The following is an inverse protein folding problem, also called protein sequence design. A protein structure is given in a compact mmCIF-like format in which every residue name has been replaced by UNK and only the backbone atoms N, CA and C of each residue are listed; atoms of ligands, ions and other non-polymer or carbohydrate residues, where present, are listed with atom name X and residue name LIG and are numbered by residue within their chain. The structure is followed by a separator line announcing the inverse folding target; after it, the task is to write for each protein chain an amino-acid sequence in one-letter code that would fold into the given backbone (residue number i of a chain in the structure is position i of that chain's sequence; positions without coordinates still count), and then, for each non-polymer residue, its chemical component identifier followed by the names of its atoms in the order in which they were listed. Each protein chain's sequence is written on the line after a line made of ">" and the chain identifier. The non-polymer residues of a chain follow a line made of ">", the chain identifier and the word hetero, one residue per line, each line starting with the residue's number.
data_IF_278369690276
#
_entry.id   IF_278369690276
#
_cell.length_a   1.000
_cell.length_b   1.000
_cell.length_c   1.000
_cell.angle_alpha   90.00
_cell.angle_beta   90.00
_cell.angle_gamma   90.00
#
_symmetry.space_group_name_H-M   'P 1'
#
loop_
_entity.id
_entity.type
_entity.pdbx_description
1 polymer ?
#
# COMPACT_ATOMS: atom_id res chain seq x y z
N UNK A 1 -6.64 -12.87 10.64
CA UNK A 1 -6.03 -12.04 9.17
C UNK A 1 -6.91 -12.91 7.77
N UNK A 2 -7.33 -12.30 7.52
CA UNK A 2 -7.94 -13.20 5.95
C UNK A 2 -7.55 -12.81 4.92
N UNK A 3 -6.96 -13.32 3.64
CA UNK A 3 -6.44 -13.01 2.93
C UNK A 3 -7.60 -12.68 1.58
N UNK A 4 -7.12 -11.58 1.01
CA UNK A 4 -7.89 -10.86 -0.09
C UNK A 4 -7.20 -11.37 -1.42
N UNK A 5 -8.48 -11.86 -2.00
CA UNK A 5 -8.56 -12.73 -2.96
C UNK A 5 -7.95 -10.91 -4.31
N UNK A 6 -7.58 -10.92 -5.03
CA UNK A 6 -7.22 -10.04 -6.21
C UNK A 6 -8.47 -10.47 -7.04
N UNK A 7 -9.35 -9.52 -7.26
CA UNK A 7 -10.59 -9.75 -8.58
C UNK A 7 -9.86 -9.44 -9.59
N UNK A 8 -8.55 -8.99 -10.33
CA UNK A 8 -8.50 -8.20 -11.44
C UNK A 8 -7.04 -9.68 -12.17
N UNK A 9 -7.10 -10.56 -11.08
CA UNK A 9 -6.03 -11.45 -11.73
C UNK A 9 -6.30 -12.35 -12.90
N UNK A 10 -6.18 -12.30 -14.07
CA UNK A 10 -6.38 -12.60 -15.12
C UNK A 10 -7.16 -12.15 -16.06
N UNK A 11 -7.29 -10.85 -15.56
CA UNK A 11 -7.55 -10.17 -16.28
C UNK A 11 -7.22 -9.89 -17.73
N UNK A 12 -7.70 -9.13 -18.48
CA UNK A 12 -6.93 -8.81 -20.10
C UNK A 12 -6.19 -7.08 -19.95
N UNK A 13 -5.30 -7.15 -19.78
CA UNK A 13 -4.55 -5.72 -19.51
C UNK A 13 -4.39 -5.35 -18.07
N UNK A 14 -4.61 -5.76 -17.39
CA UNK A 14 -4.42 -5.74 -16.16
C UNK A 14 -2.65 -5.88 -16.00
N UNK A 15 -2.16 -4.93 -15.50
CA UNK A 15 -0.82 -4.98 -15.56
C UNK A 15 -0.01 -3.42 -14.50
N UNK A 16 -0.86 -3.49 -13.34
CA UNK A 16 -0.84 -2.73 -11.91
C UNK A 16 0.20 -3.15 -11.38
N UNK A 17 1.50 -1.85 -11.64
CA UNK A 17 2.91 -1.97 -10.56
C UNK A 17 2.72 -1.95 -9.38
N UNK A 18 1.63 -1.94 -8.70
CA UNK A 18 1.58 -2.17 -7.61
C UNK A 18 0.93 -3.29 -7.01
N UNK A 19 0.34 -4.37 -7.85
CA UNK A 19 -0.33 -5.35 -7.06
C UNK A 19 -0.60 -6.48 -8.49
N UNK A 20 -0.52 -6.08 -9.50
CA UNK A 20 -0.07 -7.29 -10.39
C UNK A 20 0.50 -7.79 -10.44
N UNK A 21 0.72 -9.72 -10.05
CA UNK A 21 1.50 -10.85 -10.06
C UNK A 21 2.24 -10.67 -11.29
N UNK A 22 1.54 -10.81 -12.47
CA UNK A 22 2.30 -10.99 -13.60
C UNK A 22 3.46 -9.99 -13.86
N UNK A 23 3.25 -8.51 -13.51
CA UNK A 23 3.98 -7.63 -13.92
C UNK A 23 5.44 -7.66 -13.35
N UNK A 24 6.42 -8.19 -13.96
CA UNK A 24 7.74 -8.26 -13.66
C UNK A 24 8.62 -7.10 -13.06
N UNK A 25 8.19 -5.93 -13.50
CA UNK A 25 8.89 -4.67 -12.76
C UNK A 25 8.18 -4.53 -11.47
N UNK A 26 6.88 -4.91 -11.27
CA UNK A 26 5.91 -4.44 -10.32
C UNK A 26 6.34 -5.05 -8.60
N UNK A 27 5.60 -4.15 -8.04
CA UNK A 27 6.41 -4.72 -6.03
C UNK A 27 5.14 -5.78 -5.50
N UNK A 28 4.43 -6.46 -6.60
CA UNK A 28 3.95 -7.49 -5.87
C UNK A 28 2.95 -7.39 -4.95
N UNK A 29 2.39 -6.80 -4.44
CA UNK A 29 1.71 -6.91 -3.32
C UNK A 29 0.67 -7.61 -3.29
N UNK A 30 0.13 -7.66 -2.11
CA UNK A 30 -0.63 -8.78 -1.54
C UNK A 30 -1.15 -8.56 -0.25
N UNK A 31 -2.68 -8.63 0.02
CA UNK A 31 -3.84 -7.96 0.64
C UNK A 31 -4.20 -9.09 1.75
N UNK A 32 -4.20 -8.81 2.94
CA UNK A 32 -5.41 -9.15 4.34
C UNK A 32 -6.49 -8.27 4.62
N UNK A 33 -7.19 -8.99 5.06
CA UNK A 33 -8.50 -7.69 5.75
C UNK A 33 -8.30 -8.36 7.47
N UNK A 34 -7.95 -7.93 8.27
CA UNK A 34 -8.10 -7.22 9.54
C UNK A 34 -8.77 -6.45 10.57
N UNK A 35 -10.38 -6.61 10.74
CA UNK A 35 -10.58 -5.55 10.70
C UNK A 35 -11.26 -4.69 10.10
N UNK A 36 -11.12 -3.42 10.24
CA UNK A 36 -11.33 -2.18 9.70
C UNK A 36 -10.11 -2.08 9.06
N UNK A 37 -8.78 -2.94 8.76
CA UNK A 37 -7.39 -3.01 8.21
C UNK A 37 -7.88 -3.69 7.19
N UNK A 38 -6.96 -3.30 6.18
CA UNK A 38 -6.11 -4.29 5.23
C UNK A 38 -4.49 -3.71 5.91
N UNK A 39 -4.51 -4.96 5.48
CA UNK A 39 -2.92 -5.45 5.94
C UNK A 39 -1.78 -5.99 4.84
N UNK A 40 -0.86 -5.20 4.40
CA UNK A 40 0.05 -5.72 3.39
C UNK A 40 1.64 -6.26 4.15
N UNK A 41 1.96 -7.78 3.92
CA UNK A 41 3.28 -8.27 4.57
C UNK A 41 4.03 -7.78 3.02
N UNK A 42 5.46 -6.67 2.89
CA UNK A 42 5.67 -7.16 1.81
C UNK A 42 7.59 -7.24 2.05
N UNK A 43 7.79 -7.82 1.56
CA UNK A 43 10.11 -8.03 1.32
C UNK A 43 10.47 -6.94 0.74
N UNK A 44 11.22 -5.99 1.68
CA UNK A 44 12.30 -5.30 0.64
C UNK A 44 13.20 -5.60 0.12
N UNK A 45 13.51 -5.15 -1.06
CA UNK A 45 14.87 -5.72 -2.10
C UNK A 45 15.92 -4.43 -2.58
N UNK A 46 16.68 -5.31 -2.94
CA UNK A 46 18.09 -4.40 -3.02
C UNK A 46 17.57 -3.18 -4.58
N UNK A 47 16.55 -3.73 -5.16
CA UNK A 47 16.11 -3.44 -6.70
C UNK A 47 15.78 -1.65 -6.26
N UNK A 48 14.81 -2.02 -4.86
CA UNK A 48 14.46 -0.76 -4.75
C UNK A 48 14.83 0.22 -3.76
N UNK A 49 15.84 0.10 -4.09
CA UNK A 49 16.84 0.89 -3.19
C UNK A 49 17.08 2.42 -3.45
N UNK A 50 16.99 3.22 -2.61
CA UNK A 50 17.68 4.48 -2.89
C UNK A 50 18.88 4.62 -2.57
N UNK A 51 18.73 5.34 -1.14
CA UNK A 51 20.35 5.41 -0.99
C UNK A 51 20.55 4.21 -0.76
N UNK A 52 22.40 4.11 -0.11
CA UNK A 52 22.23 2.64 0.50
C UNK A 52 21.74 1.63 1.26
N UNK A 53 21.08 0.62 1.59
CA UNK A 53 20.81 -0.08 2.11
C UNK A 53 19.59 0.90 3.05
N UNK A 54 18.81 1.68 2.22
CA UNK A 54 17.68 2.30 2.35
C UNK A 54 16.48 2.10 1.19
N UNK A 55 15.64 2.21 1.93
CA UNK A 55 14.37 1.69 0.82
C UNK A 55 13.72 2.80 0.15
N UNK A 56 13.74 2.90 -1.18
CA UNK A 56 13.41 4.41 -1.67
C UNK A 56 12.18 5.07 -1.31
N UNK A 57 12.15 6.33 -0.91
CA UNK A 57 10.67 7.04 -0.51
C UNK A 57 9.94 6.97 -1.39
N UNK A 58 10.16 6.97 -2.91
CA UNK A 58 9.23 6.85 -3.89
C UNK A 58 8.44 5.58 -3.80
N UNK A 59 9.49 4.59 -3.66
CA UNK A 59 8.40 3.07 -3.65
C UNK A 59 7.49 3.02 -2.07
N UNK A 60 8.33 3.45 -1.34
CA UNK A 60 7.46 3.56 0.10
C UNK A 60 5.84 4.01 -0.26
N UNK A 61 6.15 5.36 -1.01
CA UNK A 61 4.96 5.79 -1.36
C UNK A 61 3.94 5.00 -2.09
N UNK A 62 4.92 4.36 -3.28
CA UNK A 62 3.71 3.12 -4.03
C UNK A 62 2.70 2.52 -3.10
N UNK A 63 3.56 1.92 -2.35
CA UNK A 63 3.10 1.08 -1.64
C UNK A 63 2.14 1.40 -0.50
N UNK A 64 2.54 2.42 -0.24
CA UNK A 64 1.62 3.22 1.25
C UNK A 64 0.64 3.65 -0.14
N UNK A 65 0.43 4.61 -1.26
CA UNK A 65 -0.44 4.42 -2.17
C UNK A 65 -1.60 3.24 -2.31
N UNK A 66 -0.87 2.48 -2.73
CA UNK A 66 -1.75 0.96 -3.27
C UNK A 66 -2.66 0.07 -2.36
N UNK A 67 -1.95 0.25 -1.02
CA UNK A 67 -2.62 -0.36 -0.04
C UNK A 67 -4.00 0.35 0.41
N UNK A 68 -4.29 1.96 0.08
CA UNK A 68 -5.13 2.80 0.09
C UNK A 68 -6.10 2.54 -0.70
N UNK A 69 -5.74 2.28 -2.07
CA UNK A 69 -6.45 2.13 -2.80
C UNK A 69 -7.11 0.84 -2.61
N UNK A 70 -6.64 -0.32 -2.47
CA UNK A 70 -6.85 -1.69 -1.64
C UNK A 70 -8.07 -1.50 -0.67
N UNK A 71 -8.09 -0.79 0.25
CA UNK A 71 -8.75 -0.65 1.21
C UNK A 71 -10.35 -0.07 0.66
N UNK A 72 -10.13 1.09 -0.06
CA UNK A 72 -11.22 1.40 -0.73
C UNK A 72 -11.97 0.09 -1.54
N UNK A 73 -11.17 -0.22 -2.04
CA UNK A 73 -12.11 -1.24 -2.81
C UNK A 73 -12.63 -2.49 -2.04
N UNK A 74 -12.02 -2.97 -1.06
CA UNK A 74 -12.53 -3.98 0.30
C UNK A 74 -13.29 -3.89 0.46
N UNK A 75 -13.47 -2.33 1.51
CA UNK A 75 -14.63 -1.68 2.13
C UNK A 75 -15.72 -0.97 1.69
N UNK A 76 -15.37 -0.57 0.48
CA UNK A 76 -16.78 -0.20 -0.35
C UNK A 76 -17.56 -0.36 -1.36
N UNK A 77 -16.12 -1.72 -1.96
CA UNK A 77 -16.54 -2.06 -2.76
C UNK A 77 -16.52 -1.19 -4.28
N UNK A 78 -15.76 -0.10 -4.50
CA UNK A 78 -15.39 0.43 -5.45
C UNK A 78 -13.90 0.98 -5.93
N UNK A 79 -13.52 1.43 -6.98
CA UNK A 79 -12.57 1.52 -7.48
C UNK A 79 -12.68 3.16 -6.81
N UNK A 80 -11.43 3.69 -6.51
CA UNK A 80 -11.04 5.63 -6.44
C UNK A 80 -9.57 5.28 -7.06
N UNK A 81 -9.29 6.95 -7.19
CA UNK A 81 -8.58 7.18 -7.89
C UNK A 81 -7.97 8.43 -7.14
N UNK A 82 -6.72 8.19 -6.58
CA UNK A 82 -5.89 9.28 -5.64
C UNK A 82 -5.81 10.71 -5.96
N UNK A 83 -6.63 11.45 -5.46
CA UNK A 83 -6.27 13.21 -5.58
C UNK A 83 -5.05 13.92 -4.99
N UNK A 84 -4.97 13.10 -3.48
CA UNK A 84 -4.13 14.02 -2.94
C UNK A 84 -2.96 12.92 -2.27
N UNK A 85 -2.06 13.30 -1.91
CA UNK A 85 -1.47 12.28 -1.16
C UNK A 85 -0.30 12.96 -0.23
N UNK A 86 -0.24 12.72 1.61
CA UNK A 86 0.93 13.32 2.73
C UNK A 86 1.00 12.34 2.99
N UNK A 87 2.57 12.22 2.74
CA UNK A 87 3.74 11.49 3.47
C UNK A 87 4.44 11.67 4.07
N UNK A 88 4.83 11.22 5.48
CA UNK A 88 5.63 11.86 6.33
C UNK A 88 6.60 10.47 6.84
N UNK A 89 7.90 10.34 6.23
CA UNK A 89 9.33 9.49 6.39
C UNK A 89 9.76 10.00 7.61
N UNK A 90 9.40 9.13 8.67
CA UNK A 90 10.11 9.24 10.34
C UNK A 90 11.20 8.33 10.60
N UNK A 91 11.03 7.35 9.83
CA UNK A 91 12.39 6.44 10.43
C UNK A 91 12.69 5.97 8.67
N UNK A 92 14.08 5.86 8.26
CA UNK A 92 14.39 4.93 6.95
C UNK A 92 14.13 3.47 7.09
N UNK A 93 13.79 3.01 6.45
CA UNK A 93 13.63 1.15 5.85
C UNK A 93 14.82 0.64 5.25
N UNK A 94 15.44 -0.46 6.15
CA UNK A 94 16.64 -1.29 5.43
C UNK A 94 16.21 -2.14 4.54
N UNK A 95 16.50 -2.07 3.38
CA UNK A 95 16.49 -2.68 2.25
C UNK A 95 16.69 -4.50 2.41
N UNK A 96 17.31 -5.07 3.65
CA UNK A 96 17.70 -6.12 4.35
C UNK A 96 16.68 -6.28 5.19
N UNK A 97 15.70 -5.78 5.40
CA UNK A 97 14.47 -6.23 6.37
C UNK A 97 13.75 -7.44 6.12
N UNK A 98 14.15 -8.67 6.83
CA UNK A 98 12.95 -9.52 6.49
C UNK A 98 11.31 -9.20 6.02
N UNK A 99 11.05 -8.10 6.37
CA UNK A 99 9.69 -7.60 6.01
C UNK A 99 9.44 -6.28 6.72
N UNK A 100 7.77 -6.03 6.31
CA UNK A 100 7.47 -4.77 6.79
C UNK A 100 5.86 -4.88 6.51
N UNK A 101 5.86 -4.19 7.21
CA UNK A 101 3.75 -4.01 7.43
C UNK A 101 3.27 -3.00 7.30
N UNK A 102 2.20 -2.84 6.27
CA UNK A 102 1.74 -1.71 5.82
C UNK A 102 0.22 -1.94 6.13
N UNK A 103 -0.11 -0.90 7.42
CA UNK A 103 -1.86 -1.26 7.41
C UNK A 103 -2.44 0.40 7.27
N UNK A 104 -3.66 0.26 6.96
CA UNK A 104 -4.69 1.11 6.31
C UNK A 104 -6.12 1.17 6.35
N UNK A 105 -6.57 2.28 7.06
CA UNK A 105 -8.20 2.63 7.39
C UNK A 105 -8.49 3.26 6.67
N UNK A 106 -9.70 3.68 6.37
CA UNK A 106 -10.74 4.64 5.67
C UNK A 106 -11.04 5.05 7.38
N UNK A 107 -10.92 6.58 7.71
CA UNK A 107 -10.96 7.38 8.19
C UNK A 107 -12.37 7.97 8.15
N UNK A 108 -12.58 8.81 7.13
CA UNK A 108 -13.85 9.50 6.69
C UNK A 108 -13.94 9.17 5.17
N UNK A 109 -15.60 8.91 4.89
CA UNK A 109 -16.15 9.45 3.77
C UNK A 109 -17.35 10.57 3.49
N UNK A 110 -16.83 11.20 2.89
CA UNK A 110 -17.29 12.78 2.87
C UNK A 110 -17.79 12.75 0.87
N UNK A 111 -19.14 12.72 0.75
CA UNK A 111 -19.55 12.34 -0.80
C UNK A 111 -18.70 11.25 -1.45
N UNK A 112 -18.32 11.68 -2.74
CA UNK A 112 -17.38 10.79 -3.50
C UNK A 112 -15.63 10.88 -3.15
N UNK A 113 -15.62 11.56 -1.59
CA UNK A 113 -14.28 11.65 -1.45
C UNK A 113 -13.93 10.40 -0.04
N UNK A 114 -12.27 9.76 -0.18
CA UNK A 114 -12.73 8.72 0.60
C UNK A 114 -11.51 8.76 1.35
N UNK A 115 -10.97 9.79 2.75
CA UNK A 115 -9.91 9.89 3.29
C UNK A 115 -9.56 8.37 4.11
N UNK A 116 -8.02 8.21 3.79
CA UNK A 116 -7.52 7.08 4.09
C UNK A 116 -6.13 7.23 4.84
N UNK A 117 -5.58 6.39 5.71
CA UNK A 117 -4.64 6.50 6.92
C UNK A 117 -3.73 4.94 6.21
N UNK A 118 -2.77 5.26 6.26
CA UNK A 118 -1.87 4.15 5.77
C UNK A 118 -0.32 4.30 6.68
N UNK A 119 -0.14 3.04 7.70
CA UNK A 119 1.20 3.20 8.51
C UNK A 119 2.15 1.98 7.95
N UNK A 120 3.02 2.41 7.48
CA UNK A 120 4.49 1.26 7.42
C UNK A 120 5.16 1.11 8.09
N UNK A 121 5.12 -0.54 8.91
CA UNK A 121 6.62 -0.51 10.15
C UNK A 121 6.71 -1.67 9.64
N UNK A 122 8.46 -1.40 10.38
CA UNK A 122 9.25 -2.27 10.05
C UNK A 122 9.29 -3.45 10.74
N UNK A 123 10.46 -4.31 10.63
CA UNK A 123 10.35 -5.91 11.12
C UNK A 123 10.20 -5.61 12.98
N UNK A 124 10.22 -4.78 13.17
CA UNK A 124 10.29 -4.61 14.70
C UNK A 124 9.26 -3.92 15.09
N UNK A 125 8.55 -3.58 14.33
CA UNK A 125 6.86 -2.70 14.25
C UNK A 125 7.49 -1.78 14.69
N UNK A 126 8.58 -0.79 14.56
CA UNK A 126 8.39 1.11 14.87
C UNK A 126 7.59 1.19 13.25
N UNK A 127 6.91 2.59 13.79
CA UNK A 127 6.26 3.13 12.85
C UNK A 127 7.24 4.03 11.59
N UNK A 128 7.84 3.62 10.49
CA UNK A 128 8.63 4.37 9.27
C UNK A 128 7.91 5.58 8.68
N UNK A 129 6.87 5.31 8.26
CA UNK A 129 6.70 6.03 7.32
C UNK A 129 4.80 6.09 7.64
N UNK A 130 4.03 7.56 7.39
CA UNK A 130 2.79 7.57 7.53
C UNK A 130 2.16 8.39 6.61
N UNK A 131 0.96 8.07 6.03
CA UNK A 131 0.07 8.34 5.26
C UNK A 131 -1.01 8.83 5.12
N UNK A 132 -1.66 9.92 4.60
CA UNK A 132 -2.93 10.21 4.22
C UNK A 132 -3.35 10.36 3.05
N UNK A 133 -4.20 10.03 2.76
CA UNK A 133 -4.55 10.33 1.40
C UNK A 133 -5.71 10.05 1.08
N UNK A 134 -6.28 10.99 -0.06
CA UNK A 134 -7.96 11.52 -0.73
C UNK A 134 -8.26 10.79 -1.39
N UNK A 135 -8.66 9.83 -2.18
CA UNK A 135 -9.18 9.40 -3.19
C UNK A 135 -10.26 9.60 -3.45
N UNK A 136 -10.98 10.01 -4.49
CA UNK A 136 -11.99 9.79 -5.32
C UNK A 136 -12.59 8.93 -6.17
N UNK A 137 -13.67 8.57 -5.40
CA UNK A 137 -14.31 6.96 -5.73
C UNK A 137 -15.55 7.32 -6.85
N UNK A 138 -15.54 5.95 -7.33
CA UNK A 138 -16.38 5.91 -8.32
C UNK A 138 -17.66 5.81 -7.90
#
# INVERSE_FOLDING_TARGET
>A
MKKIINPWKGLEGYNCFGCAPNNEAGVKMEFYEDGDEVVSIWKPRPEYQGWIDTLHGGIQAVLMDEICAWVVLRKLQTTGVTSKMETRYRKSVDTKDSHIVLRASIKEVKRNIVIVEAKLYNKDGEVCTESVLSLIHI
#
